data_IF_619483686543
#
_entry.id   IF_619483686543
#
_cell.length_a   1.000
_cell.length_b   1.000
_cell.length_c   1.000
_cell.angle_alpha   90.00
_cell.angle_beta   90.00
_cell.angle_gamma   90.00
#
_symmetry.space_group_name_H-M   'P 1'
#
loop_
_entity.id
_entity.type
_entity.pdbx_description
1 polymer ?
#
# COMPACT_ATOMS: atom_id res chain seq x y z
N UNK A 1 -16.60 -13.74 -6.65
CA UNK A 1 -16.07 -12.67 -6.23
C UNK A 1 -16.70 -12.25 -4.50
N UNK A 2 -16.51 -11.39 -4.01
CA UNK A 2 -17.43 -10.97 -2.62
C UNK A 2 -17.70 -9.71 -2.64
N UNK A 3 -17.91 -8.99 -3.99
CA UNK A 3 -18.61 -7.93 -4.02
C UNK A 3 -17.70 -6.68 -3.45
N UNK A 4 -16.66 -6.80 -3.12
CA UNK A 4 -15.38 -5.70 -2.99
C UNK A 4 -14.80 -5.09 -4.18
N UNK A 5 -14.65 -3.89 -3.82
CA UNK A 5 -14.17 -2.45 -4.98
C UNK A 5 -12.33 -2.83 -4.44
N UNK A 6 -11.58 -3.52 -5.01
CA UNK A 6 -10.36 -3.78 -5.11
C UNK A 6 -9.33 -2.36 -5.88
N UNK A 7 -8.45 -2.32 -4.94
CA UNK A 7 -7.18 -1.32 -5.43
C UNK A 7 -5.94 -1.93 -5.51
N UNK A 8 -5.51 -2.27 -6.72
CA UNK A 8 -3.68 -2.96 -6.60
C UNK A 8 -3.10 -1.49 -6.71
N UNK A 9 -1.93 -1.36 -5.50
CA UNK A 9 -0.67 -0.95 -5.68
C UNK A 9 0.26 -1.60 -5.83
N UNK A 10 1.14 -1.66 -6.82
CA UNK A 10 2.03 -2.14 -7.52
C UNK A 10 2.83 -1.74 -8.42
N UNK A 11 4.57 -1.75 -8.77
CA UNK A 11 4.92 -1.58 -10.03
C UNK A 11 5.33 -1.86 -11.21
N UNK A 12 4.25 -3.19 -11.50
CA UNK A 12 3.68 -3.59 -12.57
C UNK A 12 2.67 -3.29 -13.58
N UNK A 13 2.82 -2.93 -14.06
CA UNK A 13 1.49 -2.39 -14.80
C UNK A 13 0.55 -3.31 -15.40
N UNK A 14 1.37 -4.76 -15.99
CA UNK A 14 1.05 -5.86 -16.58
C UNK A 14 1.34 -6.93 -15.64
N UNK A 15 0.91 -6.66 -14.66
CA UNK A 15 0.66 -7.99 -13.37
C UNK A 15 -1.04 -8.39 -13.51
N UNK A 16 -0.60 -9.69 -13.32
CA UNK A 16 -2.10 -10.08 -12.97
C UNK A 16 -3.38 -9.27 -11.90
N UNK A 17 -2.22 -9.29 -10.70
CA UNK A 17 -2.81 -8.38 -9.70
C UNK A 17 -3.02 -6.43 -10.27
N UNK A 18 -2.73 -6.44 -10.99
CA UNK A 18 -3.10 -5.01 -11.98
C UNK A 18 -4.02 -5.10 -12.89
N UNK A 19 -4.27 -6.18 -13.30
CA UNK A 19 -5.59 -7.05 -14.27
C UNK A 19 -6.54 -6.90 -13.61
N UNK A 20 -6.77 -7.56 -12.30
CA UNK A 20 -7.76 -8.17 -11.98
C UNK A 20 -8.50 -6.91 -10.74
N UNK A 21 -7.81 -5.79 -10.57
CA UNK A 21 -8.03 -4.92 -9.91
C UNK A 21 -9.15 -3.92 -10.97
N UNK A 22 -10.26 -2.99 -9.75
CA UNK A 22 -11.13 -2.40 -9.90
C UNK A 22 -10.33 -0.97 -10.49
N UNK A 23 -8.98 -0.88 -9.66
CA UNK A 23 -8.45 0.38 -9.92
C UNK A 23 -7.02 0.13 -9.69
N UNK A 24 -5.66 0.04 -10.66
CA UNK A 24 -4.75 -0.14 -10.78
C UNK A 24 -3.54 1.54 -10.31
N UNK A 25 -3.56 1.30 -9.09
CA UNK A 25 -2.32 2.98 -8.81
C UNK A 25 -0.76 1.97 -9.26
N UNK A 26 -0.25 2.49 -10.20
CA UNK A 26 1.11 1.86 -10.81
C UNK A 26 2.05 2.74 -10.27
N UNK A 27 3.23 2.25 -9.39
CA UNK A 27 4.38 3.48 -8.67
C UNK A 27 5.48 2.70 -9.53
N UNK A 28 6.45 3.59 -10.54
CA UNK A 28 6.86 3.07 -11.37
C UNK A 28 8.53 3.44 -10.46
N UNK A 29 9.38 2.74 -10.81
CA UNK A 29 10.75 2.11 -10.21
C UNK A 29 11.54 3.49 -10.20
N UNK A 30 12.20 4.35 -9.25
CA UNK A 30 13.08 5.47 -9.26
C UNK A 30 14.33 4.87 -10.40
N UNK A 31 14.70 3.91 -10.28
CA UNK A 31 15.80 3.42 -11.17
C UNK A 31 14.87 2.61 -12.38
N UNK A 32 15.82 3.13 -13.68
CA UNK A 32 15.08 2.40 -15.00
C UNK A 32 15.15 0.83 -15.51
N UNK A 33 15.60 0.33 -14.46
CA UNK A 33 15.12 -1.31 -14.95
C UNK A 33 15.07 -2.33 -13.83
N UNK A 34 14.21 -2.91 -13.87
CA UNK A 34 13.68 -4.11 -13.42
C UNK A 34 14.60 -4.93 -12.73
N UNK A 35 15.91 -5.28 -13.53
CA UNK A 35 17.48 -5.61 -12.74
C UNK A 35 17.66 -5.16 -11.54
N UNK A 36 17.79 -3.72 -11.55
CA UNK A 36 18.19 -2.45 -10.20
C UNK A 36 16.92 -2.80 -9.41
N UNK A 37 15.85 -2.90 -9.87
CA UNK A 37 15.07 -3.22 -8.78
C UNK A 37 15.07 -4.58 -7.96
N UNK A 38 15.49 -5.68 -8.63
CA UNK A 38 16.28 -6.65 -7.89
C UNK A 38 17.64 -6.31 -7.69
N UNK A 39 18.50 -6.00 -7.80
CA UNK A 39 19.47 -5.90 -7.52
C UNK A 39 19.80 -5.16 -5.61
N UNK A 40 18.77 -3.79 -5.51
CA UNK A 40 19.09 -2.99 -4.82
C UNK A 40 17.82 -3.05 -4.13
N UNK A 41 16.36 -4.25 -4.36
CA UNK A 41 15.00 -4.47 -3.94
C UNK A 41 14.33 -3.33 -3.17
N UNK A 42 14.59 -2.10 -3.77
CA UNK A 42 14.30 -1.01 -2.75
C UNK A 42 12.32 -1.09 -3.04
N UNK A 43 12.15 -1.23 -2.43
CA UNK A 43 10.06 -0.80 -2.08
C UNK A 43 9.53 0.62 -1.21
N UNK A 44 10.87 1.04 -1.55
CA UNK A 44 10.83 2.40 -0.85
C UNK A 44 9.71 3.87 -0.79
N UNK A 45 9.92 3.56 -2.87
CA UNK A 45 8.71 4.30 -2.94
C UNK A 45 6.78 3.40 -2.98
N UNK A 46 6.85 2.58 -3.26
CA UNK A 46 5.95 1.36 -2.99
C UNK A 46 5.55 1.64 -1.46
N UNK A 47 6.16 1.66 -0.65
CA UNK A 47 5.69 1.98 0.93
C UNK A 47 5.06 3.38 1.16
N UNK A 48 6.19 4.48 0.75
CA UNK A 48 6.00 5.87 1.00
C UNK A 48 4.59 6.24 0.11
N UNK A 49 4.26 5.80 -0.61
CA UNK A 49 2.82 5.59 -1.40
C UNK A 49 1.75 5.64 -0.88
N UNK A 50 2.16 3.96 -0.16
CA UNK A 50 1.02 3.11 0.17
C UNK A 50 1.01 3.86 1.69
N UNK A 51 1.70 4.79 2.52
CA UNK A 51 2.11 4.95 3.60
C UNK A 51 1.18 6.58 3.43
N UNK A 52 1.51 7.16 2.22
CA UNK A 52 0.66 8.37 1.95
C UNK A 52 -0.81 8.39 1.62
N UNK A 53 -1.35 7.70 1.41
CA UNK A 53 -2.42 6.74 0.86
C UNK A 53 -3.23 6.68 2.00
N UNK A 54 -2.50 5.41 3.22
CA UNK A 54 -3.22 5.05 4.17
C UNK A 54 -3.30 6.62 5.29
N UNK A 55 -2.58 7.95 5.32
CA UNK A 55 -2.60 9.03 5.70
C UNK A 55 -3.89 9.62 4.72
N UNK A 56 -4.15 10.08 4.18
CA UNK A 56 -4.74 11.04 3.47
C UNK A 56 -6.60 9.87 3.41
N UNK A 57 -6.56 8.84 3.68
CA UNK A 57 -7.96 7.84 4.30
C UNK A 57 -7.76 8.57 5.27
N UNK A 58 -6.96 8.00 6.17
CA UNK A 58 -7.67 8.63 7.91
C UNK A 58 -7.75 10.18 8.19
N UNK A 59 -7.16 11.04 7.05
CA UNK A 59 -7.53 12.45 7.02
C UNK A 59 -8.82 12.86 6.29
N UNK A 60 -8.85 11.77 5.56
CA UNK A 60 -10.81 11.74 5.10
C UNK A 60 -11.44 11.77 5.98
N UNK A 61 -11.21 10.39 6.34
CA UNK A 61 -11.98 10.22 7.76
C UNK A 61 -12.39 10.36 8.87
N UNK A 62 -11.74 11.50 9.25
CA UNK A 62 -11.15 12.65 10.25
C UNK A 62 -10.97 11.86 11.92
N UNK A 63 -12.22 11.86 12.55
CA UNK A 63 -11.97 11.11 14.52
C UNK A 63 -12.70 9.73 14.08
N UNK A 64 -12.99 9.30 12.97
CA UNK A 64 -13.33 7.93 13.11
C UNK A 64 -11.90 7.20 12.04
N UNK A 65 -11.00 8.01 11.59
CA UNK A 65 -10.02 7.13 10.96
C UNK A 65 -8.37 7.00 11.91
N UNK A 66 -8.86 8.38 12.83
CA UNK A 66 -7.99 8.46 13.99
C UNK A 66 -8.26 7.11 14.75
N UNK A 67 -9.16 6.54 15.24
CA UNK A 67 -9.52 5.76 16.34
C UNK A 67 -9.30 4.23 15.56
N UNK A 68 -9.61 4.11 14.13
CA UNK A 68 -9.31 2.98 13.26
C UNK A 68 -8.11 2.57 13.41
N UNK A 69 -6.90 3.98 12.90
CA UNK A 69 -5.70 4.04 13.07
C UNK A 69 -4.90 3.47 14.11
N UNK A 70 -5.37 4.52 15.31
CA UNK A 70 -5.02 3.55 17.09
C UNK A 70 -5.46 2.67 17.44
N UNK A 71 -6.47 2.01 17.15
CA UNK A 71 -7.01 0.49 17.14
C UNK A 71 -5.95 -0.64 16.20
N UNK A 72 -5.88 -0.13 15.21
CA UNK A 72 -4.59 -1.11 14.36
C UNK A 72 -3.75 -1.14 14.89
N UNK A 73 -3.28 -0.31 15.20
CA UNK A 73 -1.25 0.35 16.24
C UNK A 73 -1.47 -0.46 17.81
N UNK A 74 -2.58 -0.70 18.14
CA UNK A 74 -2.85 -1.06 19.37
C UNK A 74 -2.35 -2.70 19.29
N UNK A 75 -2.79 -3.38 18.21
CA UNK A 75 -2.90 -4.38 17.95
C UNK A 75 -1.62 -5.18 17.37
N UNK A 76 -1.07 -4.43 16.86
CA UNK A 76 0.40 -4.61 16.45
C UNK A 76 0.86 -4.56 17.51
N UNK A 77 1.02 -3.30 18.38
CA UNK A 77 2.10 -3.10 19.36
C UNK A 77 1.89 -4.66 20.78
N UNK A 78 0.46 -5.60 20.74
CA UNK A 78 0.41 -6.28 21.47
C UNK A 78 1.35 -7.42 21.09
N UNK A 79 1.19 -7.49 19.53
CA UNK A 79 1.87 -8.54 18.74
C UNK A 79 3.70 -8.62 19.01
N UNK A 80 4.17 -7.14 19.16
CA UNK A 80 5.39 -7.07 18.92
C UNK A 80 6.23 -7.22 20.49
N UNK A 81 5.56 -7.13 21.70
CA UNK A 81 5.82 -6.91 22.96
C UNK A 81 5.53 -8.96 23.91
N UNK A 82 4.82 -9.22 23.00
CA UNK A 82 4.88 -10.97 23.33
C UNK A 82 6.10 -11.61 22.23
#
# INVERSE_FOLDING_TARGET
>A
ESGARVIAITSFARSAVAESADIALVIPPVRGSFREELEHASRASLMLVTESVVGLLVARRGDQGRDARSATLSVLGHSLDG
#
